data_IF_214487065755
#
_entry.id   IF_214487065755
#
_cell.length_a   1.000
_cell.length_b   1.000
_cell.length_c   1.000
_cell.angle_alpha   90.00
_cell.angle_beta   90.00
_cell.angle_gamma   90.00
#
_symmetry.space_group_name_H-M   'P 1'
#
loop_
_entity.id
_entity.type
_entity.pdbx_description
1 polymer ?
#
# COMPACT_ATOMS: atom_id res chain seq x y z
N UNK A 1 31.01 -3.60 -4.55
CA UNK A 1 29.49 -3.91 -4.52
C UNK A 1 28.58 -4.83 -3.75
N UNK A 2 28.33 -5.09 -2.64
CA UNK A 2 26.82 -5.77 -1.99
C UNK A 2 26.92 -4.86 -0.57
N UNK A 3 25.87 -4.01 -0.69
CA UNK A 3 25.39 -3.55 0.76
C UNK A 3 23.93 -3.94 0.44
N UNK A 4 23.32 -4.92 0.89
CA UNK A 4 22.03 -5.03 0.74
C UNK A 4 22.32 -5.36 1.72
N UNK A 5 21.99 -4.75 2.81
CA UNK A 5 21.48 -5.12 3.99
C UNK A 5 19.99 -5.79 4.38
N UNK A 6 20.13 -6.51 5.23
CA UNK A 6 18.49 -7.84 4.89
C UNK A 6 17.71 -7.78 5.86
N UNK A 7 17.88 -6.56 6.34
CA UNK A 7 17.04 -6.06 8.23
C UNK A 7 16.36 -5.11 7.39
N UNK A 8 16.12 -4.73 6.24
CA UNK A 8 14.94 -3.42 5.83
C UNK A 8 13.48 -3.28 6.75
N UNK A 9 12.69 -3.67 7.07
CA UNK A 9 11.62 -3.26 7.94
C UNK A 9 12.26 -4.14 9.05
N UNK A 10 12.16 -3.80 10.40
CA UNK A 10 11.97 -4.42 11.44
C UNK A 10 10.98 -5.22 12.04
N UNK A 11 11.17 -5.66 13.05
CA UNK A 11 10.19 -6.69 13.37
C UNK A 11 8.55 -7.32 13.09
N UNK A 12 8.83 -8.25 12.77
CA UNK A 12 7.04 -8.38 11.72
C UNK A 12 6.38 -7.69 12.12
N UNK A 13 5.97 -7.12 13.01
CA UNK A 13 5.53 -6.53 13.60
C UNK A 13 5.12 -4.44 13.44
N UNK A 14 6.40 -4.29 12.88
CA UNK A 14 6.98 -3.12 12.05
C UNK A 14 6.32 -3.34 10.97
N UNK A 15 6.82 -4.53 10.16
CA UNK A 15 6.60 -4.68 8.76
C UNK A 15 5.03 -5.09 8.60
N UNK A 16 3.81 -5.00 9.08
CA UNK A 16 2.63 -5.55 9.48
C UNK A 16 1.96 -3.76 9.93
N UNK A 17 2.90 -2.78 10.35
CA UNK A 17 1.94 -1.41 10.98
C UNK A 17 2.32 -0.82 9.42
N UNK A 18 3.51 -0.87 8.82
CA UNK A 18 4.41 -0.11 7.86
C UNK A 18 3.09 -0.35 6.21
N UNK A 19 2.81 -1.41 6.47
CA UNK A 19 1.53 -2.39 5.02
C UNK A 19 0.33 -1.61 5.54
N UNK A 20 -0.24 -1.48 6.88
CA UNK A 20 -1.22 -0.89 7.31
C UNK A 20 -1.74 0.62 7.07
N UNK A 21 -0.32 1.25 7.11
CA UNK A 21 -0.23 2.50 7.09
C UNK A 21 -0.30 2.95 5.67
N UNK A 22 0.41 2.30 4.71
CA UNK A 22 0.58 2.60 2.91
C UNK A 22 -0.97 1.93 2.48
N UNK A 23 -2.02 0.75 2.87
CA UNK A 23 -3.14 0.33 2.41
C UNK A 23 -3.87 1.41 3.32
N UNK A 24 -3.88 2.43 4.12
CA UNK A 24 -4.50 3.47 4.80
C UNK A 24 -4.33 5.06 3.84
N UNK A 25 -3.32 5.15 3.23
CA UNK A 25 -3.35 6.20 2.28
C UNK A 25 -4.21 6.18 0.90
N UNK A 26 -4.47 5.19 0.98
CA UNK A 26 -5.47 4.73 -0.11
C UNK A 26 -6.80 5.08 0.08
N UNK A 27 -7.73 6.17 -0.91
CA UNK A 27 -9.32 6.09 -0.66
C UNK A 27 -10.05 4.81 -0.65
N UNK A 28 -11.05 4.68 0.08
CA UNK A 28 -11.68 3.29 0.08
C UNK A 28 -11.92 2.53 -1.17
N UNK A 29 -12.57 3.14 -2.15
CA UNK A 29 -12.77 2.45 -3.39
C UNK A 29 -11.33 2.13 -3.59
N UNK A 30 -10.19 2.59 -4.09
CA UNK A 30 -8.81 2.15 -4.43
C UNK A 30 -8.52 1.06 -3.29
N UNK A 31 -8.53 0.92 -2.42
CA UNK A 31 -8.22 0.47 -1.39
C UNK A 31 -8.97 -1.08 -1.50
N UNK A 32 -10.61 -1.09 -1.66
CA UNK A 32 -11.14 -2.23 -1.84
C UNK A 32 -11.16 -2.87 -3.27
N UNK A 33 -10.80 -2.32 -4.35
CA UNK A 33 -10.39 -2.50 -5.69
C UNK A 33 -9.33 -3.23 -5.87
N UNK A 34 -8.14 -2.76 -5.22
CA UNK A 34 -6.70 -3.29 -5.10
C UNK A 34 -6.43 -4.55 -4.61
N UNK A 35 -7.42 -4.74 -3.38
CA UNK A 35 -7.49 -6.05 -2.57
C UNK A 35 -8.07 -6.97 -3.64
N UNK A 36 -9.49 -6.90 -3.41
CA UNK A 36 -10.15 -8.17 -4.61
C UNK A 36 -9.49 -8.30 -5.64
N UNK A 37 -9.18 -7.62 -6.41
CA UNK A 37 -8.18 -8.04 -7.80
C UNK A 37 -6.86 -8.83 -7.17
N UNK A 38 -5.61 -8.14 -6.41
CA UNK A 38 -4.83 -8.48 -5.98
C UNK A 38 -4.57 -9.34 -4.82
N UNK A 39 -5.29 -9.41 -3.99
CA UNK A 39 -5.16 -10.11 -3.05
C UNK A 39 -5.86 -11.21 -2.81
N UNK A 40 -6.94 -11.23 -3.62
CA UNK A 40 -8.23 -12.26 -3.56
C UNK A 40 -8.58 -12.64 -4.91
N UNK A 41 -7.44 -12.38 -5.75
CA UNK A 41 -7.45 -12.69 -7.38
C UNK A 41 -8.63 -12.56 -8.11
N UNK A 42 -9.53 -11.89 -7.85
CA UNK A 42 -10.87 -11.88 -8.22
C UNK A 42 -10.65 -11.24 -9.82
N UNK A 43 -11.72 -11.33 -10.80
CA UNK A 43 -11.17 -10.56 -12.26
C UNK A 43 -12.03 -9.13 -12.13
N UNK A 44 -11.94 -7.82 -13.02
CA UNK A 44 -12.39 -6.88 -12.95
C UNK A 44 -13.93 -7.00 -12.90
N UNK A 45 -14.45 -7.70 -13.85
CA UNK A 45 -15.79 -8.07 -13.90
C UNK A 45 -16.45 -8.48 -12.94
N UNK A 46 -16.12 -9.23 -11.89
CA UNK A 46 -16.65 -9.84 -10.75
C UNK A 46 -16.82 -8.48 -9.50
N UNK A 47 -15.12 -7.99 -9.74
CA UNK A 47 -15.49 -6.75 -9.08
C UNK A 47 -16.15 -5.44 -9.13
N UNK A 48 -16.72 -5.47 -10.30
CA UNK A 48 -17.28 -4.79 -10.84
C UNK A 48 -19.16 -5.21 -10.68
N UNK A 49 -19.04 -6.41 -11.14
CA UNK A 49 -20.64 -6.26 -10.45
C UNK A 49 -20.56 -6.41 -8.70
N UNK A 50 -20.10 -6.99 -8.26
CA UNK A 50 -20.11 -6.99 -6.65
C UNK A 50 -20.45 -5.21 -5.53
N UNK A 51 -19.79 -4.85 -6.44
CA UNK A 51 -19.48 -3.36 -6.13
C UNK A 51 -20.21 -2.07 -6.80
N UNK A 52 -21.09 -2.74 -7.74
CA UNK A 52 -22.22 -1.73 -8.47
C UNK A 52 -21.65 -0.57 -8.93
N UNK A 53 -20.31 -0.88 -10.28
CA UNK A 53 -19.58 -0.04 -10.50
C UNK A 53 -19.00 -0.86 -11.97
N UNK A 54 -19.15 0.56 -12.97
CA UNK A 54 -18.56 -0.38 -14.31
C UNK A 54 -16.90 -1.06 -14.38
N UNK A 55 -16.74 -1.86 -14.94
CA UNK A 55 -15.29 -2.15 -15.38
C UNK A 55 -14.10 -1.92 -15.51
N UNK A 56 -14.26 -0.56 -15.89
CA UNK A 56 -13.61 1.03 -16.43
C UNK A 56 -13.30 1.48 -15.20
N UNK A 57 -14.35 1.94 -13.97
CA UNK A 57 -14.00 2.40 -12.61
C UNK A 57 -13.28 1.62 -12.19
N UNK A 58 -13.07 0.31 -11.73
CA UNK A 58 -12.63 -0.39 -11.34
C UNK A 58 -11.04 -0.39 -11.84
N UNK A 59 -11.16 -0.28 -13.12
CA UNK A 59 -9.63 -0.09 -13.34
C UNK A 59 -9.01 0.90 -13.33
N UNK A 60 -10.01 2.13 -13.23
CA UNK A 60 -9.42 3.33 -12.74
C UNK A 60 -8.79 3.22 -11.35
N UNK A 61 -9.68 2.39 -10.68
CA UNK A 61 -9.13 2.76 -8.74
C UNK A 61 -8.23 1.64 -8.55
N UNK A 62 -8.24 0.62 -9.26
CA UNK A 62 -6.76 0.09 -9.37
C UNK A 62 -5.19 0.59 -9.93
N UNK A 63 -5.32 1.09 -10.68
CA UNK A 63 -4.67 1.62 -11.67
C UNK A 63 -3.59 2.67 -10.62
N UNK A 64 -5.20 4.02 -10.00
CA UNK A 64 -4.62 4.99 -8.89
C UNK A 64 -4.52 4.30 -7.57
N UNK A 65 -4.61 3.42 -7.30
CA UNK A 65 -4.11 2.97 -5.86
C UNK A 65 -2.92 2.30 -6.19
N UNK A 66 -2.67 1.25 -7.34
CA UNK A 66 -1.18 1.23 -7.36
C UNK A 66 0.10 1.90 -7.50
N UNK A 67 -0.89 2.83 -7.87
CA UNK A 67 0.36 4.09 -8.79
C UNK A 67 0.57 4.99 -7.32
N UNK A 68 -0.60 5.05 -5.99
CA UNK A 68 -0.26 5.66 -5.18
C UNK A 68 0.73 5.00 -3.72
N UNK A 69 0.61 3.55 -3.97
CA UNK A 69 1.29 2.71 -3.30
C UNK A 69 2.99 2.91 -3.76
N UNK A 70 2.93 2.53 -4.72
CA UNK A 70 4.31 2.68 -6.02
C UNK A 70 5.15 4.32 -5.03
N UNK A 71 4.25 4.84 -5.16
CA UNK A 71 4.70 6.31 -4.23
C UNK A 71 5.20 5.98 -3.07
N UNK A 72 4.18 5.99 -2.28
CA UNK A 72 4.54 5.41 -0.94
C UNK A 72 5.35 4.60 -0.38
N UNK A 73 5.22 3.65 -1.24
CA UNK A 73 6.69 2.32 -0.94
C UNK A 73 7.90 3.37 -1.11
N UNK A 74 8.41 4.09 -2.41
CA UNK A 74 9.69 5.18 -2.49
C UNK A 74 9.63 5.47 -1.67
N UNK A 75 9.01 6.54 -0.89
CA UNK A 75 9.09 7.56 0.36
C UNK A 75 9.68 6.65 1.45
N UNK A 76 8.88 5.31 1.87
CA UNK A 76 9.42 5.05 2.98
C UNK A 76 10.74 4.11 2.74
N UNK A 77 11.55 4.08 1.23
CA UNK A 77 12.22 3.13 0.90
C UNK A 77 13.36 4.60 1.37
N UNK A 78 13.07 5.42 0.81
CA UNK A 78 13.69 6.34 0.71
C UNK A 78 14.70 7.01 1.99
N UNK A 79 16.28 6.58 2.38
CA UNK A 79 16.71 6.65 3.82
C UNK A 79 16.35 8.44 4.01
N UNK A 80 16.43 9.70 3.52
CA UNK A 80 16.57 10.39 3.97
C UNK A 80 14.47 11.55 4.03
N UNK A 81 13.98 10.40 3.96
CA UNK A 81 12.32 10.64 3.39
C UNK A 81 11.97 9.61 4.97
N UNK A 82 12.09 8.47 5.04
CA UNK A 82 12.25 7.68 6.14
C UNK A 82 11.77 8.54 7.37
N UNK A 83 10.41 8.30 7.72
CA UNK A 83 9.53 9.39 9.18
C UNK A 83 10.35 8.83 10.76
N UNK A 84 11.55 8.95 10.60
CA UNK A 84 12.10 8.87 12.02
C UNK A 84 11.76 9.36 13.21
N UNK A 85 10.23 9.37 13.10
CA UNK A 85 9.31 10.23 13.66
C UNK A 85 8.56 8.89 15.25
N UNK A 86 9.69 8.41 15.82
CA UNK A 86 9.34 7.95 17.44
C UNK A 86 10.51 8.42 18.10
N UNK A 87 11.09 9.31 17.98
CA UNK A 87 11.62 10.62 19.32
C UNK A 87 10.61 11.14 20.06
N UNK A 88 10.57 9.91 21.01
CA UNK A 88 9.96 10.31 22.06
C UNK A 88 10.77 11.00 22.91
N UNK A 89 10.80 12.22 22.95
CA UNK A 89 10.70 13.17 23.78
C UNK A 89 10.30 12.46 25.35
N UNK A 90 10.68 12.10 25.96
CA UNK A 90 9.55 12.04 27.57
C UNK A 90 10.78 12.25 27.97
N UNK A 91 10.48 13.22 28.94
CA UNK A 91 11.07 13.95 30.01
C UNK A 91 12.20 13.63 31.14
#
# INVERSE_FOLDING_TARGET
>A
FADANPDKHGSHDESLIEMHDLMSSLNESQRVCVLLVHAYGWTYSEVAHVLDMSTAAVGNHVTRGLANLRRQVNVVNDPLLHNSGMENKNV
#
